data_IF_401988015880
#
_entry.id   IF_401988015880
#
_cell.length_a   1.000
_cell.length_b   1.000
_cell.length_c   1.000
_cell.angle_alpha   90.00
_cell.angle_beta   90.00
_cell.angle_gamma   90.00
#
_symmetry.space_group_name_H-M   'P 1'
#
loop_
_entity.id
_entity.type
_entity.pdbx_description
1 polymer ?
#
# COMPACT_ATOMS: atom_id res chain seq x y z
N UNK A 1 -14.93 -51.75 -44.59
CA UNK A 1 -13.55 -51.73 -44.06
C UNK A 1 -13.47 -50.36 -43.97
N UNK A 2 -13.35 -49.07 -42.78
CA UNK A 2 -13.27 -48.45 -42.47
C UNK A 2 -11.76 -47.51 -43.30
N UNK A 3 -11.26 -46.96 -43.69
CA UNK A 3 -9.90 -46.87 -44.24
C UNK A 3 -9.18 -46.04 -42.70
N UNK A 4 -8.59 -46.26 -42.64
CA UNK A 4 -7.62 -46.13 -41.41
C UNK A 4 -7.23 -44.33 -41.61
N UNK A 5 -7.25 -43.85 -42.74
CA UNK A 5 -6.99 -42.51 -42.91
C UNK A 5 -8.21 -41.77 -42.54
N UNK A 6 -9.64 -42.39 -42.81
CA UNK A 6 -10.81 -41.92 -42.16
C UNK A 6 -10.98 -41.86 -40.89
N UNK A 7 -10.50 -42.89 -40.04
CA UNK A 7 -10.30 -42.99 -38.66
C UNK A 7 -9.73 -41.61 -37.89
N UNK A 8 -8.10 -41.74 -38.20
CA UNK A 8 -7.29 -40.91 -37.84
C UNK A 8 -7.68 -39.36 -37.94
N UNK A 9 -8.64 -39.22 -39.74
CA UNK A 9 -9.21 -37.79 -39.24
C UNK A 9 -10.24 -37.32 -38.49
N UNK A 10 -11.26 -38.54 -38.33
CA UNK A 10 -12.77 -38.17 -37.27
C UNK A 10 -11.96 -37.84 -35.97
N UNK A 11 -10.89 -38.97 -35.71
CA UNK A 11 -10.03 -38.32 -34.19
C UNK A 11 -9.69 -37.15 -34.19
N UNK A 12 -8.91 -36.27 -35.38
CA UNK A 12 -8.64 -35.06 -35.23
C UNK A 12 -9.47 -33.69 -35.19
N UNK A 13 -10.68 -34.13 -35.69
CA UNK A 13 -11.54 -33.45 -35.58
C UNK A 13 -12.74 -33.52 -34.20
N UNK A 14 -12.85 -34.57 -33.93
CA UNK A 14 -13.33 -34.74 -32.71
C UNK A 14 -12.64 -34.08 -31.22
N UNK A 15 -11.27 -34.44 -31.56
CA UNK A 15 -10.48 -33.52 -30.67
C UNK A 15 -10.20 -32.22 -30.52
N UNK A 16 -10.35 -31.57 -31.93
CA UNK A 16 -10.38 -30.23 -32.14
C UNK A 16 -11.76 -29.30 -31.49
N UNK A 17 -13.05 -30.34 -32.07
CA UNK A 17 -14.08 -29.93 -31.45
C UNK A 17 -14.25 -29.56 -29.35
N UNK A 18 -13.43 -30.77 -28.73
CA UNK A 18 -13.69 -30.78 -27.81
C UNK A 18 -12.57 -29.94 -26.99
N UNK A 19 -11.55 -29.31 -27.86
CA UNK A 19 -10.94 -28.19 -27.45
C UNK A 19 -11.70 -27.42 -27.44
N UNK A 20 -12.37 -26.74 -28.58
CA UNK A 20 -12.65 -25.32 -28.74
C UNK A 20 -13.97 -25.42 -27.99
N UNK A 21 -14.65 -26.51 -27.47
CA UNK A 21 -15.90 -26.65 -26.45
C UNK A 21 -15.46 -26.38 -24.92
N UNK A 22 -14.29 -26.99 -24.87
CA UNK A 22 -13.76 -26.63 -23.27
C UNK A 22 -13.03 -25.12 -22.96
N UNK A 23 -11.98 -24.67 -24.35
CA UNK A 23 -12.30 -23.00 -24.22
C UNK A 23 -13.36 -21.95 -24.15
N UNK A 24 -14.31 -22.40 -24.84
CA UNK A 24 -15.79 -21.59 -24.75
C UNK A 24 -16.08 -21.96 -23.42
N UNK A 25 -16.81 -23.03 -22.99
CA UNK A 25 -16.76 -22.92 -21.31
C UNK A 25 -16.07 -22.29 -20.61
N UNK A 26 -14.44 -22.92 -20.36
CA UNK A 26 -14.21 -21.97 -19.35
C UNK A 26 -13.57 -20.52 -19.69
N UNK A 27 -13.79 -19.76 -20.85
CA UNK A 27 -14.30 -18.31 -21.13
C UNK A 27 -15.60 -18.17 -20.46
N UNK A 28 -16.99 -18.72 -20.93
CA UNK A 28 -18.18 -18.66 -20.39
C UNK A 28 -18.41 -18.31 -18.94
N UNK A 29 -17.73 -19.56 -18.39
CA UNK A 29 -18.02 -19.61 -16.62
C UNK A 29 -16.91 -19.57 -15.90
N UNK A 30 -15.26 -19.06 -16.30
CA UNK A 30 -14.92 -18.58 -15.39
C UNK A 30 -14.58 -17.25 -15.86
N UNK A 31 -13.76 -16.78 -16.80
CA UNK A 31 -14.23 -15.10 -16.78
C UNK A 31 -15.00 -14.39 -16.33
N UNK A 32 -16.12 -14.61 -17.24
CA UNK A 32 -17.15 -13.70 -16.81
C UNK A 32 -17.70 -14.02 -14.91
N UNK A 33 -17.66 -15.27 -14.29
CA UNK A 33 -17.48 -14.89 -12.67
C UNK A 33 -16.79 -14.55 -12.38
N UNK A 34 -14.81 -14.16 -12.91
CA UNK A 34 -13.98 -13.56 -12.52
C UNK A 34 -14.12 -11.83 -12.57
N UNK A 35 -14.44 -11.50 -13.75
CA UNK A 35 -15.06 -9.73 -14.06
C UNK A 35 -15.90 -9.33 -13.17
N UNK A 36 -16.88 -10.00 -12.88
CA UNK A 36 -18.13 -9.60 -11.96
C UNK A 36 -17.42 -9.22 -10.49
N UNK A 37 -16.57 -10.42 -10.24
CA UNK A 37 -16.02 -10.37 -8.79
C UNK A 37 -14.72 -9.07 -8.89
N UNK A 38 -14.15 -8.81 -9.70
CA UNK A 38 -13.42 -7.89 -10.06
C UNK A 38 -13.97 -6.27 -9.78
N UNK A 39 -15.28 -6.55 -10.91
CA UNK A 39 -16.02 -4.80 -11.17
C UNK A 39 -16.45 -4.90 -9.40
N UNK A 40 -17.35 -5.55 -8.81
CA UNK A 40 -17.83 -5.55 -7.69
C UNK A 40 -16.88 -5.26 -6.91
N UNK A 41 -15.68 -5.68 -6.77
CA UNK A 41 -15.20 -5.19 -5.44
C UNK A 41 -14.42 -3.88 -5.77
N UNK A 42 -14.05 -3.81 -7.31
CA UNK A 42 -13.80 -2.35 -7.23
C UNK A 42 -14.78 -0.90 -7.05
N UNK A 43 -15.83 -1.52 -7.54
CA UNK A 43 -17.12 -0.88 -6.90
C UNK A 43 -17.12 -0.24 -5.72
N UNK A 44 -17.28 -1.14 -5.13
CA UNK A 44 -17.41 -1.42 -3.52
C UNK A 44 -15.96 -0.58 -2.44
N UNK A 45 -14.83 -0.50 -3.45
CA UNK A 45 -13.17 0.08 -2.80
C UNK A 45 -13.83 1.53 -3.29
N UNK A 46 -14.28 1.68 -4.42
CA UNK A 46 -14.27 3.28 -5.24
C UNK A 46 -15.51 4.08 -4.23
N UNK A 47 -16.52 3.44 -3.96
CA UNK A 47 -17.78 3.70 -2.70
C UNK A 47 -17.03 4.33 -1.80
N UNK A 48 -16.46 3.54 -0.64
CA UNK A 48 -15.49 3.41 0.54
C UNK A 48 -14.80 4.40 0.39
N UNK A 49 -14.18 4.65 -1.11
CA UNK A 49 -13.18 6.05 -0.99
C UNK A 49 -13.42 7.38 -1.08
N UNK A 50 -14.46 7.16 -2.32
CA UNK A 50 -15.68 8.54 -2.00
C UNK A 50 -16.00 9.01 -0.39
N UNK A 51 -16.62 8.23 0.14
CA UNK A 51 -17.18 8.47 1.25
C UNK A 51 -16.46 8.49 2.27
N UNK A 52 -14.83 8.27 2.08
CA UNK A 52 -13.52 8.83 3.24
C UNK A 52 -13.31 10.03 2.41
N UNK A 53 -12.83 9.91 1.24
CA UNK A 53 -12.02 11.48 0.35
C UNK A 53 -13.16 12.67 0.86
N UNK A 54 -14.51 12.26 0.99
CA UNK A 54 -15.15 13.31 1.17
C UNK A 54 -15.35 14.00 2.87
N UNK A 55 -15.09 12.88 3.40
CA UNK A 55 -14.80 13.05 4.60
C UNK A 55 -13.41 13.73 5.45
N UNK A 56 -12.40 13.05 4.46
CA UNK A 56 -11.15 13.62 4.57
C UNK A 56 -10.56 14.84 4.13
N UNK A 57 -11.16 15.54 2.67
CA UNK A 57 -11.86 16.81 2.31
C UNK A 57 -12.20 17.45 3.13
N UNK A 58 -13.24 17.44 3.73
CA UNK A 58 -13.43 18.21 4.57
C UNK A 58 -12.59 18.41 5.68
N UNK A 59 -12.16 17.76 6.24
CA UNK A 59 -11.19 17.86 7.40
C UNK A 59 -9.71 19.00 7.04
N UNK A 60 -9.27 18.61 5.31
CA UNK A 60 -8.35 19.32 5.01
C UNK A 60 -8.26 20.31 4.08
N UNK A 61 -10.05 20.67 4.01
CA UNK A 61 -10.41 22.11 3.06
C UNK A 61 -10.26 23.10 3.80
N UNK A 62 -9.37 23.57 4.69
CA UNK A 62 -9.73 24.82 5.39
C UNK A 62 -7.85 25.31 5.47
N UNK A 63 -7.43 26.22 4.82
CA UNK A 63 -6.05 27.22 5.19
C UNK A 63 -5.80 27.59 6.48
N UNK A 64 -6.73 26.72 7.26
CA UNK A 64 -6.78 27.36 8.72
C UNK A 64 -5.94 26.58 9.78
N UNK A 65 -5.18 26.67 11.12
CA UNK A 65 -4.46 25.87 11.76
C UNK A 65 -5.63 24.66 12.71
N UNK A 66 -6.64 24.95 12.85
CA UNK A 66 -7.79 24.52 13.64
C UNK A 66 -8.16 23.34 13.26
N UNK A 67 -7.96 22.27 11.57
CA UNK A 67 -8.30 21.53 10.99
C UNK A 67 -6.91 20.48 11.95
N UNK A 68 -5.86 20.72 11.97
CA UNK A 68 -4.77 19.90 12.27
C UNK A 68 -5.46 18.75 13.44
N UNK A 69 -6.25 19.53 14.31
CA UNK A 69 -6.74 18.43 15.25
C UNK A 69 -7.34 17.04 14.82
N UNK A 70 -8.27 17.55 13.77
CA UNK A 70 -8.82 16.66 13.37
C UNK A 70 -8.60 15.78 12.30
N UNK A 71 -7.63 16.40 11.27
CA UNK A 71 -6.63 15.67 10.46
C UNK A 71 -5.46 14.26 11.35
N UNK A 72 -5.35 15.24 11.91
CA UNK A 72 -4.24 14.08 13.73
C UNK A 72 -5.34 12.61 13.61
N UNK A 73 -6.06 13.08 14.76
CA UNK A 73 -7.25 12.26 15.03
C UNK A 73 -7.05 11.08 13.70
N UNK A 74 -7.54 11.55 12.69
CA UNK A 74 -7.95 10.84 11.45
C UNK A 74 -6.85 9.96 10.78
N UNK A 75 -5.43 10.72 11.22
CA UNK A 75 -4.52 9.86 10.30
C UNK A 75 -3.88 8.77 11.52
N UNK A 76 -3.93 9.36 12.16
CA UNK A 76 -3.40 8.60 13.75
C UNK A 76 -3.76 6.97 13.83
N UNK A 77 -4.85 6.85 13.01
CA UNK A 77 -5.56 5.54 13.32
C UNK A 77 -5.09 4.41 12.29
N UNK A 78 -4.65 5.43 11.16
CA UNK A 78 -4.14 4.52 9.68
C UNK A 78 -2.34 4.52 9.88
N UNK A 79 -1.51 5.37 11.03
CA UNK A 79 -0.32 5.23 10.68
C UNK A 79 0.09 3.92 12.15
N UNK A 80 0.59 2.83 11.27
CA UNK A 80 1.51 2.11 12.36
C UNK A 80 2.72 1.43 12.52
N UNK A 81 3.32 1.13 13.79
CA UNK A 81 4.33 1.10 14.18
C UNK A 81 4.98 -0.25 13.63
N UNK A 82 5.89 -0.47 12.83
CA UNK A 82 6.78 -1.82 12.51
C UNK A 82 8.06 -2.01 13.20
N UNK A 83 8.10 -2.68 13.47
CA UNK A 83 9.45 -3.58 13.87
C UNK A 83 9.74 -5.07 13.18
N UNK A 84 11.19 -4.96 12.77
CA UNK A 84 11.79 -5.97 12.23
C UNK A 84 12.75 -6.72 12.99
N UNK A 85 12.99 -7.97 12.62
CA UNK A 85 13.94 -8.81 12.98
C UNK A 85 14.83 -9.14 12.24
N UNK A 86 16.49 -9.58 11.98
CA UNK A 86 17.18 -9.65 11.04
C UNK A 86 17.75 -11.33 11.76
N UNK A 87 18.39 -11.78 10.35
CA UNK A 87 19.03 -13.30 10.56
C UNK A 87 20.21 -13.28 12.04
N UNK A 88 21.06 -12.21 11.91
CA UNK A 88 22.03 -12.27 13.13
C UNK A 88 21.08 -11.88 14.53
N UNK A 89 21.71 -12.86 15.15
CA UNK A 89 21.46 -13.23 16.84
C UNK A 89 22.34 -12.40 17.32
N UNK A 90 23.64 -12.01 17.04
CA UNK A 90 24.65 -11.54 17.92
C UNK A 90 24.86 -10.06 18.11
N UNK A 91 24.05 -9.12 17.28
CA UNK A 91 23.93 -7.59 17.04
C UNK A 91 22.86 -7.15 16.99
N UNK A 92 21.83 -6.56 17.76
CA UNK A 92 21.02 -5.64 17.87
C UNK A 92 20.64 -5.48 16.17
N UNK A 93 19.77 -6.22 15.45
CA UNK A 93 19.27 -6.07 13.82
C UNK A 93 17.68 -5.48 13.94
N UNK A 94 17.43 -4.75 15.23
CA UNK A 94 16.00 -4.31 15.21
C UNK A 94 15.75 -3.18 14.89
N UNK A 95 15.19 -3.20 13.59
CA UNK A 95 14.95 -1.87 13.19
C UNK A 95 13.89 -1.28 13.26
N UNK A 96 13.19 -0.08 13.19
CA UNK A 96 11.70 0.41 13.31
C UNK A 96 11.54 1.49 12.71
N UNK A 97 10.10 1.72 12.38
CA UNK A 97 9.72 2.39 11.74
C UNK A 97 8.35 2.61 11.50
N UNK A 98 7.97 3.45 10.72
CA UNK A 98 6.27 3.66 10.63
C UNK A 98 6.05 2.80 9.17
N UNK A 99 4.43 3.08 8.86
CA UNK A 99 3.48 2.41 7.82
C UNK A 99 1.78 2.89 8.18
N UNK A 100 1.67 3.07 6.65
CA UNK A 100 0.51 3.63 6.36
C UNK A 100 -0.41 2.54 5.95
N UNK A 101 -1.42 2.37 6.48
CA UNK A 101 -2.61 1.11 6.06
C UNK A 101 -3.08 1.88 4.62
N UNK A 102 -3.27 1.18 3.99
CA UNK A 102 -3.99 1.96 2.82
C UNK A 102 -5.17 0.99 1.86
N UNK A 103 -5.67 0.06 2.97
CA UNK A 103 -7.24 -0.72 3.02
C UNK A 103 -7.37 -0.97 4.27
N UNK A 104 -9.02 -1.22 4.59
CA UNK A 104 -9.70 -1.90 5.51
C UNK A 104 -9.20 -3.66 5.46
N UNK A 105 -8.80 -4.01 4.47
CA UNK A 105 -8.20 -5.77 4.59
C UNK A 105 -6.83 -5.40 4.82
N UNK A 106 -6.08 -4.51 5.26
CA UNK A 106 -4.37 -4.77 5.65
C UNK A 106 -3.42 -4.55 4.94
N UNK A 107 -3.35 -3.93 3.93
CA UNK A 107 -2.37 -3.38 2.93
C UNK A 107 -1.93 -2.40 4.12
N UNK A 108 -0.22 -2.20 3.95
CA UNK A 108 0.19 -1.40 4.33
C UNK A 108 1.19 -0.67 3.82
N UNK A 109 1.82 0.70 3.30
CA UNK A 109 2.86 1.09 2.56
C UNK A 109 4.02 1.11 3.43
N UNK A 110 4.99 1.13 3.50
CA UNK A 110 6.40 1.64 4.16
C UNK A 110 7.55 2.20 3.31
N UNK A 111 8.38 1.91 3.69
CA UNK A 111 10.06 2.29 3.00
C UNK A 111 10.99 0.66 3.36
N UNK A 112 11.49 0.56 2.22
CA UNK A 112 12.10 -0.97 1.48
C UNK A 112 13.35 -0.95 2.97
N UNK A 113 13.95 0.46 3.19
CA UNK A 113 15.05 0.42 4.03
C UNK A 113 14.56 -0.23 5.21
N UNK A 114 13.62 0.16 5.61
CA UNK A 114 12.84 -0.10 6.94
C UNK A 114 12.63 -2.01 7.11
N UNK A 115 12.13 -2.64 6.27
CA UNK A 115 12.08 -3.80 6.48
C UNK A 115 13.33 -4.78 5.29
N UNK A 116 14.57 -4.02 4.91
CA UNK A 116 15.39 -4.51 4.49
C UNK A 116 16.20 -5.71 4.89
N UNK A 117 16.49 -6.76 4.97
CA UNK A 117 16.87 -8.26 5.23
C UNK A 117 16.08 -8.26 6.43
N UNK A 118 14.74 -8.51 6.74
CA UNK A 118 13.72 -8.82 8.04
C UNK A 118 13.63 -9.97 7.64
N UNK A 119 13.82 -10.81 8.23
CA UNK A 119 13.23 -12.64 8.76
C UNK A 119 11.77 -12.21 9.38
N UNK A 120 11.77 -11.54 10.02
CA UNK A 120 10.17 -10.90 10.88
C UNK A 120 9.82 -9.60 10.55
N UNK A 121 8.71 -9.13 10.29
CA UNK A 121 8.35 -7.98 10.33
C UNK A 121 6.58 -7.80 11.50
N UNK A 122 6.78 -7.37 12.41
CA UNK A 122 5.54 -6.81 13.77
C UNK A 122 5.06 -5.77 13.36
N UNK A 123 4.12 -5.86 13.31
CA UNK A 123 3.09 -4.53 13.12
C UNK A 123 2.51 -4.01 14.27
N UNK A 124 2.18 -2.94 14.69
CA UNK A 124 1.57 -3.04 15.99
C UNK A 124 0.48 -1.28 15.43
N UNK A 125 -0.63 -1.89 15.70
CA UNK A 125 -2.01 -0.77 15.38
C UNK A 125 -1.84 0.09 16.67
N UNK A 126 -2.46 1.09 16.20
CA UNK A 126 -2.52 2.59 16.66
C UNK A 126 -3.59 2.45 18.35
N UNK A 127 -4.46 1.10 17.97
CA UNK A 127 -5.12 0.24 19.03
C UNK A 127 -4.36 -0.82 19.99
N UNK A 128 -2.99 -0.96 19.73
CA UNK A 128 -2.12 -1.48 20.09
C UNK A 128 -1.94 -3.37 19.81
N UNK A 129 -3.24 -3.45 18.79
CA UNK A 129 -3.22 -4.76 18.52
C UNK A 129 -2.21 -5.35 17.42
N UNK A 130 -1.28 -5.81 17.54
CA UNK A 130 -0.16 -6.75 16.88
C UNK A 130 -0.03 -7.79 16.10
N UNK A 131 0.14 -7.43 15.04
CA UNK A 131 0.15 -8.58 13.48
C UNK A 131 1.38 -8.65 12.99
N UNK A 132 1.73 -10.15 12.54
CA UNK A 132 2.66 -10.23 11.72
C UNK A 132 2.54 -10.02 10.41
N UNK A 133 3.54 -9.40 9.76
CA UNK A 133 2.97 -9.10 8.44
C UNK A 133 4.20 -9.60 7.40
N UNK A 134 3.51 -9.95 6.41
CA UNK A 134 4.00 -10.75 4.93
C UNK A 134 4.14 -9.64 3.92
N UNK A 135 5.72 -9.55 3.34
CA UNK A 135 6.14 -8.62 2.27
C UNK A 135 4.97 -9.32 1.07
N UNK A 136 4.38 -8.38 0.23
CA UNK A 136 3.69 -8.27 -0.86
C UNK A 136 4.56 -8.30 -2.21
N UNK A 137 5.29 -7.00 -2.26
CA UNK A 137 6.31 -6.42 -3.06
C UNK A 137 6.94 -5.12 -2.14
N UNK A 138 8.43 -5.04 -3.52
CA UNK A 138 9.16 -4.01 -3.06
C UNK A 138 10.02 -3.73 -4.18
N UNK A 139 10.54 -2.09 -3.98
CA UNK A 139 10.72 -1.55 -4.87
C UNK A 139 12.29 0.03 -4.33
N UNK A 140 13.33 -1.43 -4.05
CA UNK A 140 14.18 -0.85 -4.13
C UNK A 140 14.86 0.53 -4.49
N UNK A 141 14.02 0.63 -5.85
CA UNK A 141 14.42 2.12 -6.52
C UNK A 141 13.96 3.24 -6.57
N UNK A 142 13.14 3.00 -6.01
CA UNK A 142 11.80 4.05 -4.93
C UNK A 142 11.97 4.39 -3.60
N UNK A 143 12.46 3.14 -3.15
CA UNK A 143 12.96 2.81 -1.47
C UNK A 143 11.10 2.53 -1.14
N UNK A 144 10.23 1.76 -1.50
CA UNK A 144 9.12 1.37 -1.40
C UNK A 144 8.75 0.08 -0.85
N UNK A 145 8.50 -0.80 -0.18
CA UNK A 145 7.74 -1.82 0.32
C UNK A 145 5.66 -2.08 0.32
N UNK A 146 5.33 -2.99 0.02
CA UNK A 146 4.07 -2.98 0.73
C UNK A 146 4.09 -4.58 0.86
N UNK A 147 3.13 -3.94 2.29
CA UNK A 147 3.13 -4.90 3.57
C UNK A 147 1.61 -5.47 3.39
N UNK A 148 1.25 -6.73 4.26
CA UNK A 148 -0.08 -7.35 4.03
C UNK A 148 0.32 -8.01 6.11
N UNK A 149 -1.22 -7.43 6.34
CA UNK A 149 -1.20 -8.21 7.70
C UNK A 149 -3.02 -9.00 7.45
N UNK A 150 -3.28 -9.76 8.53
CA UNK A 150 -4.66 -10.66 7.95
C UNK A 150 -5.27 -10.07 9.27
N UNK A 151 -6.05 -8.71 9.05
CA UNK A 151 -6.48 -7.69 9.62
C UNK A 151 -7.92 -7.08 8.53
N UNK A 152 -8.79 -7.25 9.50
CA UNK A 152 -10.10 -6.56 8.61
C UNK A 152 -10.65 -5.25 9.33
N UNK A 153 -11.81 -4.76 8.86
CA UNK A 153 -12.23 -3.02 9.08
C UNK A 153 -11.33 -2.30 10.28
N UNK A 154 -10.04 -1.83 9.21
CA UNK A 154 -8.65 -1.09 9.52
C UNK A 154 -9.63 0.48 8.80
N UNK A 155 -9.00 1.73 9.73
CA UNK A 155 -8.45 2.46 9.49
C UNK A 155 -7.44 2.55 8.34
N UNK A 156 -8.11 3.55 7.16
CA UNK A 156 -7.13 3.69 6.06
C UNK A 156 -7.03 4.74 5.71
N UNK A 157 -5.86 5.28 4.81
CA UNK A 157 -5.64 6.70 4.10
C UNK A 157 -5.60 6.34 2.26
N UNK A 158 -6.18 7.33 2.09
CA UNK A 158 -5.79 7.33 0.26
C UNK A 158 -5.34 8.44 0.25
N UNK A 159 -4.31 7.99 -1.10
CA UNK A 159 -3.63 9.11 -2.05
C UNK A 159 -4.20 9.78 -2.11
N UNK A 160 -3.84 10.96 -1.87
CA UNK A 160 -3.56 12.50 -2.84
C UNK A 160 -3.12 12.48 -3.69
N UNK A 161 -3.10 13.68 -4.71
CA UNK A 161 -2.63 14.09 -5.65
C UNK A 161 -1.47 14.96 -5.40
N UNK A 162 -0.17 14.75 -5.47
CA UNK A 162 0.76 15.54 -5.14
C UNK A 162 0.94 16.42 -5.79
N UNK A 163 0.77 16.18 -7.61
CA UNK A 163 0.90 17.58 -8.57
C UNK A 163 0.08 18.47 -8.35
N UNK A 164 -0.88 18.73 -7.36
CA UNK A 164 -1.83 19.57 -6.83
C UNK A 164 -1.28 20.64 -5.88
N UNK A 165 -0.41 20.02 -5.09
CA UNK A 165 0.52 20.45 -4.28
C UNK A 165 1.20 22.38 -4.38
N UNK A 166 0.75 23.10 -3.44
CA UNK A 166 1.42 23.91 -3.69
C UNK A 166 2.60 24.60 -2.60
N UNK A 167 3.46 25.34 -3.44
CA UNK A 167 4.28 25.40 -2.32
C UNK A 167 4.10 26.76 -1.37
N UNK A 168 4.33 26.45 -0.03
CA UNK A 168 3.47 26.97 0.93
C UNK A 168 2.25 26.68 1.67
N UNK A 169 1.61 26.09 1.35
CA UNK A 169 0.39 25.33 1.57
C UNK A 169 1.03 24.27 3.10
N UNK A 170 0.09 24.02 3.67
CA UNK A 170 0.22 23.52 5.09
C UNK A 170 0.01 21.79 5.10
N UNK A 171 1.30 21.24 5.41
CA UNK A 171 1.34 20.03 5.66
C UNK A 171 2.08 18.99 6.63
N UNK A 172 0.96 18.07 7.11
CA UNK A 172 1.20 16.96 8.59
C UNK A 172 2.01 15.93 8.18
N UNK A 173 3.47 15.90 8.82
CA UNK A 173 4.02 14.61 9.05
C UNK A 173 3.47 13.50 10.43
N UNK A 174 3.41 12.46 9.65
CA UNK A 174 2.66 11.32 11.04
C UNK A 174 3.47 10.44 11.03
N UNK A 175 3.94 10.02 12.36
CA UNK A 175 4.16 8.88 12.33
C UNK A 175 4.65 8.16 13.80
N UNK A 176 5.02 7.13 13.86
CA UNK A 176 4.70 5.72 15.14
C UNK A 176 6.40 5.88 15.50
N UNK A 177 7.20 6.51 15.63
CA UNK A 177 8.63 5.98 16.21
C UNK A 177 8.89 5.36 17.22
N UNK A 178 7.69 4.62 18.43
CA UNK A 178 8.26 4.58 19.76
C UNK A 178 7.45 3.37 19.81
N UNK A 179 6.37 3.17 19.66
CA UNK A 179 5.06 1.89 19.49
C UNK A 179 4.32 2.88 20.98
N UNK A 180 4.15 4.05 21.66
CA UNK A 180 3.41 4.47 22.34
C UNK A 180 2.36 5.62 22.04
N UNK A 181 2.67 6.37 21.03
CA UNK A 181 1.60 7.26 20.63
C UNK A 181 2.42 7.40 19.24
N UNK A 182 1.21 7.75 18.24
CA UNK A 182 1.59 8.47 17.06
C UNK A 182 1.89 10.04 17.16
N UNK A 183 3.74 10.56 16.66
CA UNK A 183 3.58 11.90 16.93
C UNK A 183 3.04 12.57 15.40
N UNK A 184 2.70 13.51 15.98
CA UNK A 184 2.35 14.71 14.51
C UNK A 184 3.17 15.53 14.96
N UNK A 185 3.64 16.34 13.48
CA UNK A 185 4.17 17.58 13.44
C UNK A 185 3.94 17.95 11.81
N UNK A 186 3.60 19.67 12.06
CA UNK A 186 3.58 20.82 11.09
C UNK A 186 4.17 21.20 10.36
N UNK A 187 3.91 21.53 9.38
CA UNK A 187 4.75 22.52 8.49
C UNK A 187 4.28 22.64 7.12
N UNK A 188 5.07 23.52 6.30
CA UNK A 188 4.72 23.84 4.75
C UNK A 188 5.21 23.02 3.57
N UNK A 189 5.38 22.82 2.73
CA UNK A 189 5.47 22.41 1.49
C UNK A 189 6.44 23.51 1.39
N UNK A 190 7.41 23.27 1.00
CA UNK A 190 8.36 23.87 0.95
C UNK A 190 9.48 24.55 -0.46
N UNK A 191 9.38 23.01 -0.87
CA UNK A 191 9.76 22.74 -2.09
C UNK A 191 9.16 21.19 -3.20
N UNK A 192 9.24 21.28 -4.32
CA UNK A 192 9.01 20.21 -5.06
C UNK A 192 9.53 19.53 -5.89
N UNK A 193 9.52 18.66 -6.81
CA UNK A 193 10.26 17.78 -7.44
C UNK A 193 11.73 17.73 -7.22
N UNK A 194 11.79 17.66 -5.91
CA UNK A 194 13.42 17.58 -5.29
C UNK A 194 14.32 16.16 -5.56
N UNK A 195 15.19 16.38 -6.04
CA UNK A 195 16.12 15.07 -6.04
C UNK A 195 17.70 15.46 -5.34
N UNK A 196 17.88 14.51 -4.33
CA UNK A 196 18.90 14.58 -3.34
C UNK A 196 19.84 14.04 -3.55
N UNK A 197 19.87 13.39 -4.12
CA UNK A 197 20.78 11.71 -4.45
C UNK A 197 20.56 10.87 -3.42
N UNK A 198 19.81 10.67 -2.77
CA UNK A 198 19.75 9.79 -1.35
C UNK A 198 19.94 8.72 -1.76
N UNK A 199 19.01 8.18 -2.77
CA UNK A 199 19.14 6.74 -3.24
C UNK A 199 20.43 6.59 -4.44
N UNK A 200 21.99 7.42 -4.48
CA UNK A 200 23.00 7.12 -4.87
C UNK A 200 23.07 6.75 -5.97
N UNK A 201 22.05 7.59 -6.88
CA UNK A 201 21.75 7.51 -8.36
C UNK A 201 21.28 6.37 -8.97
N UNK A 202 21.13 5.41 -8.60
CA UNK A 202 20.29 4.58 -8.47
C UNK A 202 18.58 4.66 -8.49
N UNK A 203 18.06 5.31 -8.03
CA UNK A 203 16.50 5.47 -7.50
C UNK A 203 15.77 6.49 -8.31
N UNK A 204 14.44 6.75 -8.60
CA UNK A 204 13.99 7.85 -9.24
C UNK A 204 13.62 8.81 -7.57
N UNK A 205 14.15 9.53 -7.45
CA UNK A 205 13.49 10.64 -6.70
C UNK A 205 12.73 12.21 -7.05
N UNK A 206 11.51 12.25 -6.63
CA UNK A 206 10.36 13.47 -6.83
C UNK A 206 10.10 13.51 -5.36
N UNK A 207 11.22 14.08 -4.59
CA UNK A 207 10.51 14.37 -3.36
C UNK A 207 9.81 15.81 -3.34
N UNK A 208 8.62 15.45 -1.95
CA UNK A 208 8.32 16.96 -1.48
C UNK A 208 8.87 16.98 -0.33
N UNK A 209 9.35 18.47 -0.46
CA UNK A 209 10.25 19.10 0.73
C UNK A 209 9.69 19.72 1.63
N UNK A 210 9.27 19.39 3.18
CA UNK A 210 8.61 20.48 4.40
C UNK A 210 9.36 20.79 4.82
N UNK A 211 9.07 21.69 5.97
CA UNK A 211 10.17 21.82 6.89
C UNK A 211 9.19 21.20 7.80
N UNK A 212 8.46 20.65 8.29
CA UNK A 212 7.98 19.88 9.39
C UNK A 212 8.87 18.81 9.90
N UNK A 213 9.00 18.86 11.12
CA UNK A 213 10.47 17.81 11.51
C UNK A 213 10.01 16.50 11.61
N UNK A 214 10.60 15.38 11.11
CA UNK A 214 11.08 14.17 10.91
C UNK A 214 12.32 13.99 11.05
N UNK A 215 12.27 12.78 12.72
CA UNK A 215 12.60 12.17 12.98
C UNK A 215 13.07 10.93 13.05
N UNK A 216 14.37 10.27 13.14
CA UNK A 216 14.32 9.17 13.14
C UNK A 216 12.91 8.30 13.75
N UNK A 217 13.13 7.02 13.39
CA UNK A 217 11.61 5.89 13.28
C UNK A 217 10.54 6.54 12.73
N UNK A 218 10.38 7.74 12.34
CA UNK A 218 9.24 8.48 11.67
C UNK A 218 9.27 7.80 10.42
N UNK A 219 10.35 6.92 9.84
CA UNK A 219 10.07 6.28 8.05
C UNK A 219 9.34 5.09 7.95
N UNK A 220 8.82 5.53 6.82
CA UNK A 220 7.62 4.43 6.14
C UNK A 220 6.40 5.40 6.01
#
# INVERSE_FOLDING_TARGET
MVSYKFALGLGIITSLLISISTLFLYDRFFLEEYDIYTRNKAVAVAESDILFSDRFNKAFNSSQPNDFVTAAELSRKSVVFLRTKGNNDAHFGVNSGSGVILSNDGYIVTNHHVIKDAIKIDVTLNDNREFEARIIGVDPSTDLALLKIDAINLDYLIFGNSDSLLIGEWVMAVGNPFRLQSTVTAGIVSAKARSINLLENQGIESFIQTDAAVNPGNSG
#
